data_IF_106737326023
#
_entry.id   IF_106737326023
#
_cell.length_a   1.000
_cell.length_b   1.000
_cell.length_c   1.000
_cell.angle_alpha   90.00
_cell.angle_beta   90.00
_cell.angle_gamma   90.00
#
_symmetry.space_group_name_H-M   'P 1'
#
loop_
_entity.id
_entity.type
_entity.pdbx_description
1 polymer ?
#
# COMPACT_ATOMS: atom_id res chain seq x y z
N UNK A 1 3.65 -6.90 -23.40
CA UNK A 1 3.02 -7.44 -22.20
C UNK A 1 2.03 -7.06 -21.61
N UNK A 2 1.33 -8.23 -21.31
CA UNK A 2 -0.24 -8.01 -20.77
C UNK A 2 -0.08 -7.96 -19.18
N UNK A 3 -0.76 -6.56 -18.75
CA UNK A 3 -1.02 -6.24 -17.12
C UNK A 3 -1.97 -6.64 -17.02
N UNK A 4 -2.34 -7.71 -15.68
CA UNK A 4 -3.64 -7.74 -15.34
C UNK A 4 -3.44 -6.78 -14.05
N UNK A 5 -4.36 -5.97 -13.60
CA UNK A 5 -5.00 -5.46 -12.27
C UNK A 5 -5.01 -6.23 -10.90
N UNK A 6 -4.44 -6.69 -10.14
CA UNK A 6 -4.71 -7.73 -8.71
C UNK A 6 -4.29 -6.34 -7.50
N UNK A 7 -5.07 -6.62 -6.83
CA UNK A 7 -5.06 -5.88 -5.51
C UNK A 7 -4.41 -6.83 -4.51
N UNK A 8 -3.26 -6.95 -3.98
CA UNK A 8 -2.83 -7.39 -3.36
C UNK A 8 -2.79 -7.08 -1.83
N UNK A 9 -2.90 -7.90 -0.67
CA UNK A 9 -2.37 -7.01 0.21
C UNK A 9 -0.96 -7.31 0.94
N UNK A 10 -0.38 -5.88 0.80
CA UNK A 10 1.23 -6.16 1.04
C UNK A 10 1.30 -5.27 2.46
N UNK A 11 0.88 -5.35 3.31
CA UNK A 11 0.64 -5.51 4.72
C UNK A 11 1.48 -6.13 5.52
N UNK A 12 2.45 -5.62 6.18
CA UNK A 12 3.58 -6.11 6.76
C UNK A 12 4.31 -7.14 6.21
N UNK A 13 4.42 -6.96 4.46
CA UNK A 13 5.46 -7.84 3.72
C UNK A 13 6.74 -7.38 3.99
N UNK A 14 7.81 -7.84 3.41
CA UNK A 14 9.33 -7.88 2.97
C UNK A 14 9.44 -6.67 1.74
N UNK A 15 10.32 -5.55 1.88
CA UNK A 15 10.36 -4.42 0.61
C UNK A 15 11.63 -4.35 0.93
N UNK A 16 12.69 -5.12 -0.39
CA UNK A 16 13.77 -4.10 -0.34
C UNK A 16 13.92 -3.19 -1.63
N UNK A 17 14.55 -2.19 -1.02
CA UNK A 17 15.14 -0.97 -2.01
C UNK A 17 16.52 -1.03 -2.35
N UNK A 18 16.60 -1.19 -3.79
CA UNK A 18 18.30 -1.30 -3.32
C UNK A 18 18.32 0.30 -4.32
N UNK A 19 19.34 1.19 -3.84
CA UNK A 19 19.34 2.53 -4.56
C UNK A 19 18.85 3.23 -3.63
N UNK A 20 19.73 4.86 -3.60
CA UNK A 20 19.78 5.76 -2.12
C UNK A 20 18.94 7.30 -2.73
N UNK A 21 18.56 7.07 -4.18
CA UNK A 21 18.14 8.54 -4.72
C UNK A 21 16.75 9.03 -4.85
N UNK A 22 16.35 9.82 -5.27
CA UNK A 22 15.42 10.82 -5.09
C UNK A 22 13.94 9.51 -5.55
N UNK A 23 14.12 8.52 -6.59
CA UNK A 23 13.16 7.63 -7.29
C UNK A 23 12.99 6.68 -6.11
N UNK A 24 14.06 6.17 -5.46
CA UNK A 24 14.01 5.38 -4.03
C UNK A 24 13.39 6.03 -3.09
N UNK A 25 13.23 7.31 -2.60
CA UNK A 25 12.67 7.39 -1.74
C UNK A 25 10.88 7.93 -1.87
N UNK A 26 10.55 8.10 -3.56
CA UNK A 26 9.24 8.08 -3.70
C UNK A 26 9.04 7.29 -3.61
N UNK A 27 9.83 6.02 -4.43
CA UNK A 27 8.80 3.99 -3.95
C UNK A 27 8.90 4.08 -2.77
N UNK A 28 9.72 4.03 -1.61
CA UNK A 28 9.31 4.39 -0.08
C UNK A 28 8.52 4.70 0.39
N UNK A 29 8.41 5.87 -0.18
CA UNK A 29 7.07 7.10 0.74
C UNK A 29 5.55 6.19 0.31
N UNK A 30 6.01 5.75 -0.83
CA UNK A 30 4.38 5.25 -1.62
C UNK A 30 4.04 4.17 -0.81
N UNK A 31 5.13 2.79 -0.75
CA UNK A 31 5.03 1.74 0.12
C UNK A 31 4.79 1.66 1.62
N UNK A 32 5.38 2.88 2.61
CA UNK A 32 4.79 3.21 3.83
C UNK A 32 3.35 3.43 3.71
N UNK A 33 2.93 4.40 2.94
CA UNK A 33 0.92 4.49 3.11
C UNK A 33 0.34 2.88 2.59
N UNK A 34 1.07 1.75 2.83
CA UNK A 34 0.11 0.47 2.57
C UNK A 34 1.20 -0.78 3.97
N UNK A 35 1.90 0.47 4.50
CA UNK A 35 1.51 -0.69 5.91
C UNK A 35 3.40 -2.01 5.61
N UNK A 36 4.22 -1.44 4.64
CA UNK A 36 5.40 -2.37 4.54
C UNK A 36 6.50 -2.26 5.19
N UNK A 37 7.02 -3.43 5.39
CA UNK A 37 8.66 -3.40 5.94
C UNK A 37 9.73 -3.00 5.01
N UNK A 38 9.99 -2.41 5.08
CA UNK A 38 11.47 -2.00 3.93
C UNK A 38 12.75 -1.58 4.27
N UNK A 39 13.23 -2.26 3.58
CA UNK A 39 15.33 -1.76 3.64
C UNK A 39 15.48 -1.63 2.38
N UNK A 40 16.25 -0.84 2.91
CA UNK A 40 17.19 0.22 1.69
C UNK A 40 18.51 -0.28 1.75
N UNK A 41 18.99 -0.30 0.44
CA UNK A 41 20.59 -0.99 0.40
C UNK A 41 20.97 0.16 -0.59
N UNK A 42 22.32 0.92 -0.01
CA UNK A 42 22.47 1.44 -0.98
C UNK A 42 24.15 2.55 -0.71
N UNK A 43 24.96 2.74 -1.34
CA UNK A 43 26.12 2.81 -0.48
C UNK A 43 26.21 4.61 0.13
N UNK A 44 24.74 4.96 -0.78
CA UNK A 44 24.77 6.39 -0.40
C UNK A 44 23.19 6.62 -0.35
N UNK A 45 23.08 7.50 0.34
CA UNK A 45 21.02 7.63 1.02
C UNK A 45 21.08 8.72 1.00
N UNK A 46 20.00 9.32 0.32
CA UNK A 46 19.69 11.03 0.65
C UNK A 46 18.86 11.38 1.36
N UNK A 47 19.16 12.70 2.02
CA UNK A 47 18.69 13.51 2.81
C UNK A 47 17.17 13.25 3.07
N UNK A 48 16.37 13.56 2.72
CA UNK A 48 14.89 13.26 2.39
C UNK A 48 14.62 11.59 2.97
N UNK A 49 15.33 10.59 2.59
CA UNK A 49 15.35 9.11 2.65
C UNK A 49 15.97 8.86 4.05
N UNK A 50 16.64 9.58 4.36
CA UNK A 50 17.45 9.59 6.21
C UNK A 50 15.69 10.10 6.98
N UNK A 51 15.50 11.25 6.74
CA UNK A 51 14.72 11.40 7.86
C UNK A 51 13.24 10.95 7.66
N UNK A 52 12.40 10.47 6.20
CA UNK A 52 12.06 9.36 6.21
C UNK A 52 11.77 8.12 7.12
N UNK A 53 12.76 7.73 7.38
CA UNK A 53 13.31 6.58 8.17
C UNK A 53 13.58 6.86 9.83
N UNK A 54 13.86 8.40 9.94
CA UNK A 54 13.67 8.76 11.78
C UNK A 54 12.49 8.75 11.62
N UNK A 55 11.57 9.50 11.26
CA UNK A 55 9.90 9.82 11.20
C UNK A 55 9.73 8.23 11.84
N UNK A 56 9.20 7.29 10.94
CA UNK A 56 8.76 6.13 10.66
C UNK A 56 9.44 5.34 12.28
N UNK A 57 10.85 5.30 13.02
CA UNK A 57 11.36 5.44 14.31
C UNK A 57 10.91 6.16 15.21
N UNK A 58 10.05 7.70 15.04
CA UNK A 58 9.74 8.04 16.30
C UNK A 58 8.50 7.70 16.21
N UNK A 59 7.87 7.29 15.70
CA UNK A 59 6.32 6.78 15.58
C UNK A 59 6.14 5.46 16.84
N UNK A 60 7.37 4.71 16.99
CA UNK A 60 7.42 3.59 17.42
C UNK A 60 8.28 4.36 19.23
N UNK A 61 8.91 5.43 19.04
CA UNK A 61 9.33 5.67 20.66
C UNK A 61 8.14 5.67 21.29
N UNK A 62 7.29 6.85 20.82
CA UNK A 62 5.45 7.46 21.25
C UNK A 62 4.61 6.06 21.79
N UNK A 63 5.00 4.92 21.01
CA UNK A 63 3.67 3.68 21.34
C UNK A 63 4.84 2.88 22.83
N UNK A 64 5.92 2.43 23.04
CA UNK A 64 6.61 2.86 24.13
C UNK A 64 6.87 1.12 24.25
N UNK A 65 7.88 1.30 22.80
CA UNK A 65 8.63 -0.08 22.78
C UNK A 65 9.86 -0.05 22.32
N UNK A 66 10.40 -0.53 23.07
CA UNK A 66 12.09 -1.05 22.82
C UNK A 66 12.47 -1.74 22.26
N UNK A 67 13.16 -1.44 20.34
CA UNK A 67 13.81 -2.59 19.74
C UNK A 67 15.18 -2.52 20.50
N UNK A 68 15.64 -3.88 20.62
CA UNK A 68 16.85 -3.83 20.99
C UNK A 68 17.85 -4.38 19.65
N UNK A 69 18.65 -3.79 19.44
CA UNK A 69 19.64 -4.03 18.36
C UNK A 69 20.26 -5.26 18.27
N UNK A 70 19.60 -6.56 18.03
CA UNK A 70 19.64 -7.91 18.13
C UNK A 70 20.25 -8.56 16.67
N UNK A 71 21.47 -8.37 16.27
CA UNK A 71 21.83 -9.10 15.54
C UNK A 71 21.15 -11.40 15.14
N UNK A 72 19.91 -11.09 14.63
CA UNK A 72 19.26 -12.36 15.00
C UNK A 72 18.00 -12.02 14.00
N UNK A 73 18.32 -12.65 12.53
CA UNK A 73 17.08 -12.76 11.60
C UNK A 73 15.69 -13.90 12.12
N UNK A 74 15.39 -13.05 12.83
CA UNK A 74 14.10 -13.60 13.02
C UNK A 74 12.37 -12.95 13.31
N UNK A 75 11.98 -13.06 11.60
CA UNK A 75 10.65 -12.58 11.45
C UNK A 75 9.41 -11.50 12.36
N UNK A 76 9.19 -10.51 11.41
CA UNK A 76 8.98 -9.00 11.13
C UNK A 76 8.23 -9.47 12.57
N UNK A 77 8.64 -8.60 14.02
CA UNK A 77 7.73 -8.41 14.97
C UNK A 77 6.47 -8.12 15.62
N UNK A 78 5.49 -9.14 15.53
CA UNK A 78 3.95 -9.16 15.70
C UNK A 78 4.13 -8.29 17.06
N UNK A 79 3.74 -7.49 17.52
CA UNK A 79 3.38 -7.36 18.97
C UNK A 79 1.30 -7.34 18.77
N UNK A 80 1.61 -7.87 20.27
CA UNK A 80 0.24 -8.28 20.59
C UNK A 80 -0.10 -6.82 21.75
N UNK A 81 -0.93 -6.57 21.19
CA UNK A 81 -2.15 -5.23 22.53
C UNK A 81 -2.52 -6.04 22.74
N UNK A 82 -3.47 -5.92 24.17
CA UNK A 82 -4.00 -6.40 24.94
C UNK A 82 -5.61 -6.38 24.04
N UNK A 83 -5.94 -5.83 23.02
CA UNK A 83 -7.59 -5.83 22.65
C UNK A 83 -7.02 -7.11 21.10
N UNK A 84 -6.08 -7.83 21.19
CA UNK A 84 -6.15 -8.60 20.25
C UNK A 84 -6.15 -8.57 18.98
N UNK A 85 -5.96 -7.08 18.64
CA UNK A 85 -5.29 -6.28 17.24
C UNK A 85 -3.86 -6.67 16.78
N UNK A 86 -3.61 -7.32 15.87
CA UNK A 86 -2.35 -7.03 15.67
C UNK A 86 -1.51 -6.56 14.78
N UNK A 87 -1.09 -5.07 15.11
CA UNK A 87 -0.23 -3.66 15.60
C UNK A 87 0.61 -3.71 14.30
N UNK A 88 0.69 -3.46 12.84
CA UNK A 88 1.68 -3.96 12.26
C UNK A 88 2.78 -2.45 12.21
N UNK A 89 3.51 -2.72 12.52
CA UNK A 89 4.85 -1.35 12.53
C UNK A 89 5.36 -1.04 11.26
N UNK A 90 5.34 -0.17 10.90
CA UNK A 90 5.61 0.62 9.69
C UNK A 90 7.15 0.66 10.15
N UNK A 91 8.40 0.07 9.45
CA UNK A 91 9.88 0.48 9.38
C UNK A 91 10.85 0.42 7.79
N UNK A 92 11.48 1.43 8.54
CA UNK A 92 12.17 1.26 6.85
C UNK A 92 13.83 1.18 7.66
N UNK A 93 14.32 0.19 7.11
CA UNK A 93 15.93 0.29 7.80
C UNK A 93 16.77 0.72 6.62
N UNK A 94 18.07 1.44 6.96
CA UNK A 94 19.22 2.09 6.01
C UNK A 94 19.91 1.46 6.08
N UNK A 95 20.84 0.76 5.23
CA UNK A 95 21.81 -0.21 4.91
C UNK A 95 22.94 0.40 3.91
N UNK A 96 23.96 1.02 4.70
CA UNK A 96 24.61 2.08 3.67
C UNK A 96 26.43 1.11 3.50
N UNK A 97 25.70 0.84 2.80
CA UNK A 97 26.74 -0.23 1.21
C UNK A 97 26.07 -0.60 0.08
N UNK A 98 26.93 -1.15 -0.69
CA UNK A 98 26.57 -1.98 -2.03
C UNK A 98 25.66 -3.48 -1.62
N UNK A 99 24.85 -2.89 -2.56
CA UNK A 99 24.18 -4.09 -3.15
C UNK A 99 24.90 -6.00 -2.71
N UNK A 100 23.91 -6.92 -1.72
CA UNK A 100 24.69 -8.09 -1.66
C UNK A 100 23.55 -9.26 -2.51
N UNK A 101 23.95 -9.84 -3.13
CA UNK A 101 23.06 -11.27 -3.66
C UNK A 101 21.93 -11.42 -2.70
N UNK A 102 22.67 -11.76 -0.95
CA UNK A 102 21.94 -11.95 0.02
C UNK A 102 20.88 -11.47 0.39
N UNK A 103 20.97 -10.32 0.44
CA UNK A 103 19.97 -9.00 0.22
C UNK A 103 18.27 -9.71 -0.13
N UNK A 104 18.28 -10.09 -0.80
CA UNK A 104 17.18 -10.48 -1.64
C UNK A 104 16.26 -12.09 -0.90
N UNK A 105 17.42 -12.31 -0.38
CA UNK A 105 16.42 -13.54 0.88
C UNK A 105 15.46 -13.23 1.73
N UNK A 106 14.49 -13.62 1.99
CA UNK A 106 12.96 -13.46 2.11
C UNK A 106 12.72 -12.66 2.30
N UNK A 107 13.15 -11.73 0.90
CA UNK A 107 12.17 -10.54 0.54
C UNK A 107 10.66 -11.05 -0.22
N UNK A 108 9.87 -10.24 0.13
CA UNK A 108 8.12 -10.39 -0.97
C UNK A 108 8.52 -10.01 -2.24
N UNK A 109 8.93 -8.90 -2.19
CA UNK A 109 9.53 -8.22 -3.52
C UNK A 109 10.54 -7.16 -3.45
N UNK A 110 11.29 -6.60 -4.87
CA UNK A 110 12.33 -5.90 -4.79
C UNK A 110 12.13 -4.74 -5.75
N UNK A 111 12.79 -3.42 -5.11
CA UNK A 111 12.48 -2.32 -6.33
C UNK A 111 14.21 -2.03 -6.51
N UNK A 112 14.52 -2.29 -7.78
CA UNK A 112 15.94 -1.74 -7.94
C UNK A 112 15.75 -0.37 -9.06
N UNK A 113 16.60 0.55 -8.08
CA UNK A 113 16.51 2.02 -8.41
C UNK A 113 17.55 2.67 -8.16
N UNK A 114 18.52 1.92 -9.23
CA UNK A 114 20.38 2.00 -9.08
C UNK A 114 20.33 2.91 -10.25
N UNK A 115 21.31 3.81 -10.52
CA UNK A 115 22.00 4.34 -11.59
C UNK A 115 22.58 3.61 -12.58
N UNK A 116 23.02 2.66 -12.17
CA UNK A 116 23.29 0.97 -12.62
C UNK A 116 22.64 0.54 -13.27
N UNK A 117 22.37 0.55 -14.49
CA UNK A 117 21.63 -0.45 -15.34
C UNK A 117 22.03 -1.57 -15.24
N UNK A 118 23.23 -2.20 -15.51
CA UNK A 118 23.74 -3.35 -15.31
C UNK A 118 23.39 -4.47 -14.21
N UNK A 119 23.24 -3.45 -12.96
CA UNK A 119 23.25 -3.73 -11.53
C UNK A 119 21.62 -4.25 -11.22
N UNK A 120 20.73 -3.33 -11.94
CA UNK A 120 19.40 -3.15 -11.63
C UNK A 120 18.68 -4.79 -12.99
N UNK A 121 19.55 -5.29 -13.77
CA UNK A 121 19.37 -6.13 -14.51
C UNK A 121 19.76 -7.43 -13.71
N UNK A 122 21.18 -7.50 -13.39
CA UNK A 122 21.42 -8.78 -12.33
C UNK A 122 20.26 -8.86 -10.95
N UNK A 123 19.76 -7.86 -10.65
CA UNK A 123 18.64 -8.16 -9.24
C UNK A 123 17.81 -8.70 -9.78
N UNK A 124 17.42 -7.98 -11.24
CA UNK A 124 15.99 -8.79 -11.63
C UNK A 124 16.09 -9.95 -12.32
N UNK A 125 17.64 -11.09 -12.40
CA UNK A 125 17.46 -11.92 -12.70
C UNK A 125 17.52 -12.99 -11.77
N UNK A 126 18.45 -12.62 -10.38
CA UNK A 126 17.89 -12.83 -9.45
C UNK A 126 16.98 -12.96 -8.86
N UNK A 127 16.07 -12.41 -8.82
CA UNK A 127 14.35 -12.08 -8.70
C UNK A 127 14.03 -12.85 -9.63
N UNK A 128 13.64 -13.33 -10.51
CA UNK A 128 13.14 -13.96 -11.26
C UNK A 128 13.63 -15.65 -10.44
N UNK A 129 15.00 -16.25 -10.91
CA UNK A 129 15.41 -17.39 -10.63
C UNK A 129 14.84 -18.04 -9.06
N UNK A 130 14.25 -16.85 -8.30
CA UNK A 130 13.76 -16.80 -6.53
C UNK A 130 12.22 -16.78 -6.61
N UNK A 131 11.71 -16.25 -7.98
CA UNK A 131 10.05 -16.28 -7.96
C UNK A 131 9.75 -15.00 -6.84
N UNK A 132 10.73 -13.31 -6.87
CA UNK A 132 10.54 -12.98 -5.80
C UNK A 132 9.93 -11.54 -7.03
N UNK A 133 8.69 -10.89 -6.89
CA UNK A 133 8.62 -9.68 -7.52
C UNK A 133 9.44 -8.43 -7.64
N UNK A 134 9.53 -8.13 -9.15
CA UNK A 134 10.66 -7.08 -8.93
C UNK A 134 10.26 -5.70 -9.43
N UNK A 135 10.32 -4.71 -9.50
CA UNK A 135 10.10 -3.38 -10.32
C UNK A 135 11.58 -2.99 -10.56
N UNK A 136 12.39 -3.15 -11.55
CA UNK A 136 13.30 -2.00 -11.75
C UNK A 136 13.06 -0.97 -12.72
N UNK A 137 13.38 0.15 -11.95
CA UNK A 137 13.33 1.44 -12.52
C UNK A 137 13.44 1.92 -13.96
N UNK A 138 13.02 2.22 -14.66
CA UNK A 138 12.84 2.74 -16.18
C UNK A 138 13.33 1.54 -17.25
N UNK A 139 13.15 0.25 -16.77
CA UNK A 139 13.62 -1.04 -17.17
C UNK A 139 12.38 -1.85 -17.36
N UNK A 140 11.42 -1.61 -18.44
CA UNK A 140 9.78 -2.30 -18.38
C UNK A 140 10.85 -3.88 -18.62
N UNK A 141 11.40 -4.44 -19.43
CA UNK A 141 11.78 -5.72 -19.42
C UNK A 141 12.27 -6.81 -17.97
N UNK A 142 12.76 -5.52 -17.33
CA UNK A 142 13.46 -6.14 -15.98
C UNK A 142 12.20 -5.96 -15.12
N UNK A 143 11.35 -5.81 -15.42
CA UNK A 143 9.83 -5.79 -14.64
C UNK A 143 8.80 -7.15 -14.38
N UNK A 144 9.07 -7.21 -13.29
CA UNK A 144 7.63 -9.02 -13.33
C UNK A 144 6.36 -7.89 -12.73
N UNK A 145 6.42 -6.67 -11.93
CA UNK A 145 5.12 -5.63 -11.93
C UNK A 145 5.39 -4.54 -11.97
N UNK A 146 4.65 -3.69 -11.98
CA UNK A 146 4.93 -2.21 -12.41
C UNK A 146 3.99 -1.20 -11.27
N UNK A 147 4.63 0.42 -10.66
CA UNK A 147 3.48 0.72 -9.76
C UNK A 147 2.76 1.64 -10.74
N UNK A 148 1.78 1.67 -10.57
CA UNK A 148 0.67 2.68 -10.90
C UNK A 148 0.67 3.50 -10.32
N UNK A 149 -0.06 4.94 -11.25
CA UNK A 149 -0.65 6.60 -10.76
C UNK A 149 -1.73 5.82 -9.61
N UNK A 150 -1.93 6.26 -8.62
CA UNK A 150 -2.39 6.31 -7.64
C UNK A 150 -3.25 7.12 -7.30
N UNK A 151 -4.26 7.11 -6.89
CA UNK A 151 -4.94 8.16 -5.73
C UNK A 151 -5.67 6.98 -4.41
N UNK A 152 -5.18 7.29 -3.33
CA UNK A 152 -5.21 6.61 -2.51
C UNK A 152 -5.84 7.55 -1.03
N UNK A 153 -7.39 7.76 -0.83
CA UNK A 153 -7.74 8.13 0.20
C UNK A 153 -8.81 7.13 1.17
N UNK A 154 -8.14 6.87 2.85
CA UNK A 154 -8.64 5.78 3.39
C UNK A 154 -8.39 4.55 2.53
N UNK A 155 -9.47 3.89 2.50
CA UNK A 155 -9.99 2.43 1.82
C UNK A 155 -9.97 2.57 0.66
N UNK A 156 -10.83 3.50 0.10
CA UNK A 156 -10.69 3.47 -1.08
C UNK A 156 -9.10 3.84 -2.08
N UNK A 157 -8.93 3.36 -3.25
CA UNK A 157 -8.09 2.94 -3.72
C UNK A 157 -8.05 3.20 -5.61
N UNK A 158 -7.84 4.00 -6.14
CA UNK A 158 -7.92 4.01 -7.78
C UNK A 158 -6.39 3.73 -8.54
N UNK A 159 -6.50 2.59 -8.99
CA UNK A 159 -5.00 2.71 -10.14
C UNK A 159 -4.96 2.98 -11.34
N UNK A 160 -4.31 3.78 -11.40
CA UNK A 160 -4.34 4.42 -13.43
C UNK A 160 -2.85 3.87 -13.86
N UNK A 161 -3.12 3.12 -14.92
CA UNK A 161 -1.94 2.11 -15.59
C UNK A 161 -2.02 2.48 -17.17
N UNK A 162 -0.92 2.90 -17.61
CA UNK A 162 -0.83 3.04 -19.10
C UNK A 162 -0.05 1.72 -19.99
N UNK A 163 -0.05 0.24 -18.85
CA UNK A 163 0.50 -0.65 -19.39
C UNK A 163 1.95 -0.28 -19.55
N UNK A 164 2.72 0.55 -18.74
CA UNK A 164 4.26 1.33 -19.06
C UNK A 164 4.67 1.74 -20.27
N UNK A 165 3.45 2.51 -20.86
CA UNK A 165 3.71 3.17 -21.92
C UNK A 165 3.58 4.51 -22.07
N UNK A 166 3.26 5.07 -20.58
CA UNK A 166 3.45 6.94 -20.63
C UNK A 166 2.97 7.16 -19.22
N UNK A 167 4.20 7.31 -18.26
CA UNK A 167 4.03 7.49 -17.05
C UNK A 167 3.23 8.48 -16.90
N UNK A 168 3.36 9.98 -18.10
CA UNK A 168 3.03 11.10 -17.59
C UNK A 168 1.29 11.10 -18.18
N UNK A 169 1.04 10.09 -19.24
CA UNK A 169 -0.21 9.60 -19.82
C UNK A 169 -1.17 9.66 -18.30
N UNK A 170 -0.49 8.34 -17.45
CA UNK A 170 -0.70 7.78 -16.59
C UNK A 170 -1.29 8.88 -14.91
N UNK A 171 -0.13 9.91 -14.89
CA UNK A 171 -0.38 10.84 -13.86
C UNK A 171 -1.85 11.71 -14.54
N UNK A 172 -1.29 12.40 -15.74
CA UNK A 172 -2.38 12.87 -16.16
C UNK A 172 -4.09 12.46 -16.10
N UNK A 173 -4.28 11.38 -16.31
CA UNK A 173 -5.25 10.61 -16.40
C UNK A 173 -5.97 10.83 -14.84
N UNK A 174 -4.95 10.34 -13.73
CA UNK A 174 -4.87 10.44 -12.38
C UNK A 174 -5.58 11.63 -11.68
N UNK A 175 -4.69 12.95 -12.07
CA UNK A 175 -5.28 13.98 -11.97
C UNK A 175 -7.00 14.48 -12.53
N UNK A 176 -7.46 13.61 -13.98
CA UNK A 176 -8.55 14.00 -14.04
C UNK A 176 -9.53 13.64 -13.02
N UNK A 177 -9.33 12.15 -13.05
CA UNK A 177 -9.89 11.53 -12.34
C UNK A 177 -10.00 11.92 -10.91
N UNK A 178 -9.36 12.58 -10.14
CA UNK A 178 -9.48 12.92 -8.99
C UNK A 178 -10.19 14.70 -8.88
N UNK A 179 -10.20 15.48 -10.11
CA UNK A 179 -11.18 16.28 -9.90
C UNK A 179 -12.44 15.97 -10.31
N UNK A 180 -13.26 14.71 -10.47
CA UNK A 180 -14.29 14.52 -10.73
C UNK A 180 -14.99 13.55 -9.28
N UNK A 181 -13.87 13.11 -8.45
CA UNK A 181 -13.68 12.31 -6.97
C UNK A 181 -13.94 13.09 -6.11
N UNK A 182 -15.57 13.36 -5.29
CA UNK A 182 -15.56 14.14 -4.36
C UNK A 182 -14.41 13.91 -2.93
N UNK A 183 -14.21 14.67 -2.12
CA UNK A 183 -13.47 14.22 -1.24
C UNK A 183 -13.63 13.67 -0.35
N UNK A 184 -15.38 13.53 0.10
CA UNK A 184 -15.83 12.63 0.97
C UNK A 184 -16.00 11.04 1.32
N UNK A 185 -15.18 10.70 -0.36
CA UNK A 185 -15.95 9.06 -0.92
C UNK A 185 -14.77 8.45 0.20
N UNK A 186 -13.83 8.74 0.28
CA UNK A 186 -12.97 7.91 1.64
C UNK A 186 -13.64 7.76 2.49
N UNK A 187 -14.19 8.57 3.34
CA UNK A 187 -14.97 9.06 4.20
C UNK A 187 -16.24 7.98 4.48
N UNK A 188 -17.34 7.96 3.57
CA UNK A 188 -18.37 7.17 3.16
C UNK A 188 -18.17 5.66 3.20
N UNK A 189 -17.00 5.38 2.47
CA UNK A 189 -16.49 4.53 1.80
C UNK A 189 -16.49 3.49 2.95
N UNK A 190 -15.68 4.00 4.05
CA UNK A 190 -15.06 3.76 5.43
C UNK A 190 -16.14 3.11 6.63
N UNK A 191 -17.28 4.37 6.07
CA UNK A 191 -18.59 3.82 7.25
C UNK A 191 -19.54 2.98 6.65
N UNK A 192 -19.35 2.75 5.13
CA UNK A 192 -20.19 1.89 5.00
C UNK A 192 -19.63 -0.09 5.02
N UNK A 193 -18.31 0.66 5.08
CA UNK A 193 -17.38 -0.92 6.09
C UNK A 193 -18.04 -1.62 7.16
N UNK A 194 -18.26 -0.38 7.82
CA UNK A 194 -18.39 -0.19 9.14
C UNK A 194 -19.47 -0.99 9.67
N UNK A 195 -20.60 -0.67 8.74
CA UNK A 195 -22.17 -1.01 8.72
C UNK A 195 -22.04 -2.52 8.04
N UNK A 196 -21.04 -3.01 7.30
CA UNK A 196 -21.13 -4.25 6.58
C UNK A 196 -21.50 -5.41 7.20
N UNK A 197 -20.63 -5.56 8.60
CA UNK A 197 -20.95 -6.68 9.20
C UNK A 197 -22.57 -6.65 9.39
N UNK A 198 -22.80 -5.59 10.17
CA UNK A 198 -24.26 -5.41 10.93
C UNK A 198 -25.45 -5.53 9.72
N UNK A 199 -25.00 -5.23 8.63
CA UNK A 199 -26.11 -5.62 7.38
C UNK A 199 -26.22 -7.33 6.68
N UNK A 200 -24.87 -7.77 6.88
CA UNK A 200 -25.07 -9.11 6.61
C UNK A 200 -25.23 -9.91 8.11
N UNK A 201 -25.38 -9.64 8.96
CA UNK A 201 -26.11 -10.35 10.36
C UNK A 201 -27.82 -10.40 10.01
N UNK A 202 -28.54 -8.83 9.81
CA UNK A 202 -29.57 -8.45 10.02
C UNK A 202 -30.59 -8.97 8.28
N UNK A 203 -29.74 -9.33 7.20
CA UNK A 203 -30.16 -9.17 5.94
C UNK A 203 -29.96 -10.56 5.40
N UNK A 204 -31.02 -11.34 4.90
CA UNK A 204 -30.73 -12.65 4.68
C UNK A 204 -30.24 -13.08 3.00
N UNK A 205 -30.87 -12.08 2.45
CA UNK A 205 -30.89 -12.67 0.64
C UNK A 205 -29.15 -11.57 0.25
N UNK A 206 -28.50 -12.00 -0.43
CA UNK A 206 -27.71 -11.15 -1.40
C UNK A 206 -28.42 -9.98 -1.97
N UNK A 207 -29.10 -9.85 -2.48
CA UNK A 207 -30.23 -9.41 -3.37
C UNK A 207 -30.75 -8.14 -2.93
N UNK A 208 -31.36 -8.34 -1.22
CA UNK A 208 -31.63 -6.85 -0.44
C UNK A 208 -30.65 -6.72 -0.02
N UNK A 209 -29.42 -6.92 0.28
CA UNK A 209 -27.98 -6.16 0.68
C UNK A 209 -27.64 -5.60 -0.41
N UNK A 210 -27.18 -5.84 -1.67
CA UNK A 210 -27.21 -4.75 -2.32
C UNK A 210 -27.78 -3.64 -2.67
N UNK A 211 -29.30 -3.85 -2.72
CA UNK A 211 -30.31 -3.03 -2.62
C UNK A 211 -29.95 -1.36 -1.58
N UNK A 212 -29.71 -2.45 -0.51
CA UNK A 212 -29.25 -1.42 1.22
C UNK A 212 -28.25 -0.47 1.13
N UNK A 213 -26.88 -1.49 0.15
CA UNK A 213 -25.69 -0.51 -0.32
C UNK A 213 -26.08 0.80 -1.22
N UNK A 214 -26.74 0.34 -2.36
CA UNK A 214 -26.66 0.92 -3.03
C UNK A 214 -27.81 2.82 -2.42
N UNK A 215 -28.72 2.42 -2.06
CA UNK A 215 -29.55 3.15 -1.20
C UNK A 215 -28.55 4.17 -0.12
N UNK A 216 -27.90 3.27 0.96
CA UNK A 216 -26.80 4.23 1.54
C UNK A 216 -25.61 5.08 0.77
N UNK A 217 -24.99 4.61 -0.59
CA UNK A 217 -24.33 5.20 -1.34
C UNK A 217 -25.38 6.44 -1.87
N UNK A 218 -26.54 6.12 -2.30
CA UNK A 218 -27.30 7.81 -2.89
C UNK A 218 -27.56 8.75 -1.66
N UNK A 219 -27.96 7.66 -0.58
CA UNK A 219 -27.66 8.65 0.93
C UNK A 219 -26.56 9.42 1.02
N UNK A 220 -25.61 9.02 1.52
CA UNK A 220 -24.40 9.51 1.59
C UNK A 220 -23.90 10.06 0.30
N UNK A 221 -24.11 10.11 -1.02
CA UNK A 221 -24.06 11.19 -1.86
C UNK A 221 -24.42 12.37 -1.89
N UNK A 222 -25.52 12.16 -1.60
CA UNK A 222 -26.18 13.71 -1.70
C UNK A 222 -26.34 14.43 -0.05
N UNK A 223 -25.58 13.57 1.16
CA UNK A 223 -24.73 14.30 1.86
C UNK A 223 -23.66 14.35 2.88
N UNK A 224 -23.19 14.85 1.47
CA UNK A 224 -21.74 15.25 2.03
C UNK A 224 -20.77 13.72 2.17
N UNK A 225 -21.34 12.83 1.86
CA UNK A 225 -20.51 11.27 2.73
C UNK A 225 -20.87 11.19 4.30
N UNK A 226 -22.28 11.34 4.72
CA UNK A 226 -22.52 11.62 6.06
C UNK A 226 -23.22 10.35 6.15
N UNK A 227 -23.19 9.12 6.70
CA UNK A 227 -24.76 7.78 6.88
C UNK A 227 -24.89 8.09 8.02
N UNK A 228 -25.75 8.28 8.39
CA UNK A 228 -26.01 8.50 10.28
C UNK A 228 -26.38 6.86 10.38
N UNK A 229 -26.12 6.43 11.53
CA UNK A 229 -26.72 4.29 11.93
C UNK A 229 -28.52 4.76 11.74
N UNK A 230 -28.64 5.90 12.49
CA UNK A 230 -30.62 5.69 12.25
C UNK A 230 -30.96 6.16 10.78
N UNK A 231 -30.31 6.15 9.31
CA UNK A 231 -30.83 5.69 8.40
C UNK A 231 -30.29 4.72 7.56
N UNK A 232 -29.17 4.32 8.18
CA UNK A 232 -29.00 2.78 7.84
C UNK A 232 -30.00 1.74 8.40
N UNK A 233 -30.72 1.94 9.75
CA UNK A 233 -31.75 1.00 10.20
C UNK A 233 -32.53 0.78 9.31
N UNK A 234 -32.91 2.89 9.38
CA UNK A 234 -34.28 2.54 8.49
C UNK A 234 -34.64 2.23 6.83
N UNK A 235 -33.33 2.14 6.51
CA UNK A 235 -33.46 1.44 5.12
C UNK A 235 -32.92 0.38 5.01
N UNK A 236 -32.89 -0.41 6.19
CA UNK A 236 -32.82 -1.79 6.38
C UNK A 236 -34.32 -2.41 6.47
N UNK A 237 -35.17 -1.67 7.56
CA UNK A 237 -36.21 -2.23 7.87
C UNK A 237 -37.12 -2.11 6.10
N UNK A 238 -37.39 -0.54 5.75
CA UNK A 238 -38.00 -0.54 4.62
C UNK A 238 -37.24 -1.26 3.48
N UNK A 239 -36.29 -2.12 3.08
CA UNK A 239 -36.10 -3.07 2.44
C UNK A 239 -36.64 -4.55 2.67
N UNK A 240 -36.28 -4.66 4.22
CA UNK A 240 -36.47 -5.92 4.51
C UNK A 240 -38.17 -6.62 4.31
N UNK A 241 -39.21 -5.42 5.41
CA UNK A 241 -40.25 -5.46 4.90
C UNK A 241 -41.07 -5.55 3.35
#
# INVERSE_FOLDING_TARGET
MAYFPFMVDIKGRQCLVVGGGSIAFHKVRILLDFEVNIRVVAPEICEPLRKLAEESESVFAETGRVITQGNNMEQGSRLKESSGQEKYVRQVELVEREFQECDIDGMDFVVAATDDEGLNYHISDLCRQKNILINAVDMKEACSFIFPAMIKDKDMLIAVSSGGQSPAAAAYVKRKIRQCIPGYYGEMIEQLGEYRDYILEHVDTAKKRKEIFNKLLEYGDTHEGEIPEKIVKQIITETVE
#
